data_IF_730154112592
#
_entry.id   IF_730154112592
#
_cell.length_a   1.000
_cell.length_b   1.000
_cell.length_c   1.000
_cell.angle_alpha   90.00
_cell.angle_beta   90.00
_cell.angle_gamma   90.00
#
_symmetry.space_group_name_H-M   'P 1'
#
loop_
_entity.id
_entity.type
_entity.pdbx_description
1 polymer ?
#
# COMPACT_ATOMS: atom_id res chain seq x y z
N UNK A 1 -22.72 -8.78 2.26
CA UNK A 1 -21.40 -9.77 2.30
C UNK A 1 -20.76 -8.35 2.07
N UNK A 2 -20.32 -7.66 1.49
CA UNK A 2 -19.41 -6.53 1.37
C UNK A 2 -19.40 -5.63 3.11
N UNK A 3 -21.15 -4.98 2.82
CA UNK A 3 -21.29 -4.64 4.52
C UNK A 3 -21.08 -5.22 5.32
N UNK A 4 -20.93 -6.37 5.65
CA UNK A 4 -20.66 -7.32 6.87
C UNK A 4 -18.99 -7.47 6.68
N UNK A 5 -18.13 -7.15 5.81
CA UNK A 5 -16.61 -6.71 5.80
C UNK A 5 -16.28 -5.98 6.46
N UNK A 6 -16.62 -4.84 5.71
CA UNK A 6 -16.92 -3.12 5.98
C UNK A 6 -16.81 -3.03 7.77
N UNK A 7 -17.89 -3.80 8.12
CA UNK A 7 -18.64 -3.31 9.77
C UNK A 7 -17.53 -4.36 10.92
N UNK A 8 -16.89 -5.47 9.99
CA UNK A 8 -15.40 -6.13 10.90
C UNK A 8 -14.68 -5.52 10.58
N UNK A 9 -13.80 -4.49 9.56
CA UNK A 9 -12.78 -3.66 9.71
C UNK A 9 -13.09 -2.92 10.78
N UNK A 10 -14.00 -1.88 10.10
CA UNK A 10 -14.59 -0.51 11.50
C UNK A 10 -14.45 -1.62 13.14
N UNK A 11 -14.85 -2.59 13.61
CA UNK A 11 -14.59 -3.16 14.58
C UNK A 11 -13.08 -3.40 15.11
N UNK A 12 -12.69 -3.80 14.28
CA UNK A 12 -11.19 -4.13 14.46
C UNK A 12 -10.48 -2.93 14.61
N UNK A 13 -10.80 -1.89 14.07
CA UNK A 13 -10.01 -0.23 14.13
C UNK A 13 -10.37 0.07 15.68
N UNK A 14 -11.62 0.11 16.03
CA UNK A 14 -12.27 0.19 16.95
C UNK A 14 -11.62 0.01 18.25
N UNK A 15 -11.53 -1.59 17.91
CA UNK A 15 -10.89 -2.29 19.12
C UNK A 15 -9.37 -2.36 19.46
N UNK A 16 -8.38 -1.53 18.41
CA UNK A 16 -7.70 -1.19 18.20
C UNK A 16 -7.37 0.13 18.57
N UNK A 17 -8.12 1.19 18.88
CA UNK A 17 -8.06 2.39 19.75
C UNK A 17 -8.36 2.15 21.04
N UNK A 18 -9.22 1.08 21.30
CA UNK A 18 -9.36 0.66 22.42
C UNK A 18 -8.69 0.50 23.50
N UNK A 19 -7.56 -0.45 22.87
CA UNK A 19 -6.21 -0.93 23.41
C UNK A 19 -5.30 -0.22 23.55
N UNK A 20 -5.10 0.75 22.97
CA UNK A 20 -4.16 1.97 22.32
C UNK A 20 -4.41 3.14 23.94
N UNK A 21 -5.64 3.06 23.74
CA UNK A 21 -5.98 4.46 24.52
C UNK A 21 -6.46 3.85 26.32
N UNK A 22 -6.97 2.52 26.51
CA UNK A 22 -6.72 1.80 27.42
C UNK A 22 -5.27 1.61 28.05
N UNK A 23 -4.77 1.29 27.31
CA UNK A 23 -3.30 1.06 28.01
C UNK A 23 -2.26 2.24 27.84
N UNK A 24 -2.66 3.35 27.05
CA UNK A 24 -1.69 4.27 26.82
C UNK A 24 -0.51 4.09 26.01
N UNK A 25 -0.47 3.34 25.13
CA UNK A 25 0.41 2.57 23.89
C UNK A 25 0.23 2.55 22.39
N UNK A 26 1.34 3.05 21.70
CA UNK A 26 0.62 3.13 20.55
C UNK A 26 0.63 1.32 20.46
N UNK A 27 -1.02 1.25 19.43
CA UNK A 27 -0.97 0.17 18.38
C UNK A 27 -1.43 0.20 17.42
N UNK A 28 -0.71 -1.20 16.46
CA UNK A 28 -0.34 -0.81 14.80
C UNK A 28 -1.64 -1.64 14.32
N UNK A 29 -2.26 -1.44 12.98
CA UNK A 29 -2.61 -2.16 12.03
C UNK A 29 -1.51 -3.33 11.57
N UNK A 30 -1.83 -4.28 10.34
CA UNK A 30 -0.84 -4.54 9.92
C UNK A 30 -1.40 -3.85 8.30
N UNK A 31 -0.83 -4.00 7.33
CA UNK A 31 -0.46 -2.84 5.62
C UNK A 31 -2.41 -2.96 5.58
N UNK A 32 -2.86 -1.89 5.36
CA UNK A 32 -3.82 -1.64 4.83
C UNK A 32 -3.86 -1.11 3.55
N UNK A 33 -5.12 -1.80 2.68
CA UNK A 33 -5.05 -1.89 1.17
C UNK A 33 -5.70 -0.11 1.24
N UNK A 34 -6.34 0.67 0.09
CA UNK A 34 -6.72 1.25 -0.43
C UNK A 34 -8.28 1.50 0.55
N UNK A 35 -8.85 0.56 0.27
CA UNK A 35 -10.34 0.09 0.27
C UNK A 35 -9.79 0.41 2.18
N UNK A 36 -9.54 -0.27 2.90
CA UNK A 36 -9.31 -0.15 4.80
C UNK A 36 -8.68 0.91 4.72
N UNK A 37 -8.05 1.52 4.23
CA UNK A 37 -7.21 3.46 4.19
C UNK A 37 -8.86 4.18 4.00
N UNK A 38 -9.50 4.11 3.17
CA UNK A 38 -10.88 5.02 3.18
C UNK A 38 -11.74 4.41 4.39
N UNK A 39 -11.55 3.23 4.30
CA UNK A 39 -12.51 2.88 5.80
C UNK A 39 -12.16 3.62 7.11
N UNK A 40 -11.04 3.78 7.30
CA UNK A 40 -10.46 4.79 8.52
C UNK A 40 -10.82 5.76 8.49
N UNK A 41 -10.32 6.62 7.25
CA UNK A 41 -10.68 8.13 7.43
C UNK A 41 -11.96 8.35 7.27
N UNK A 42 -12.44 7.94 6.96
CA UNK A 42 -14.11 7.77 7.31
C UNK A 42 -14.61 7.80 8.72
N UNK A 43 -13.80 7.17 9.41
CA UNK A 43 -13.72 6.53 11.02
C UNK A 43 -12.92 7.72 11.94
N UNK A 44 -12.14 8.39 11.04
CA UNK A 44 -11.24 9.03 12.12
C UNK A 44 -11.68 9.77 13.25
N UNK A 45 -12.90 10.12 12.96
CA UNK A 45 -13.57 11.21 13.91
C UNK A 45 -14.27 10.55 15.33
N UNK A 46 -14.01 9.43 15.16
CA UNK A 46 -14.39 8.37 16.02
C UNK A 46 -13.96 7.86 17.19
N UNK A 47 -12.51 8.42 16.58
CA UNK A 47 -11.30 7.30 17.20
C UNK A 47 -11.34 8.25 18.53
N UNK A 48 -10.83 7.68 19.36
CA UNK A 48 -10.01 8.79 21.03
C UNK A 48 -8.99 9.08 20.73
N UNK A 49 -7.83 8.13 19.85
CA UNK A 49 -6.70 8.32 19.73
C UNK A 49 -6.40 9.08 18.19
N UNK A 50 -5.06 9.63 18.37
CA UNK A 50 -4.37 10.24 17.16
C UNK A 50 -4.13 9.37 15.84
N UNK A 51 -4.41 9.55 14.88
CA UNK A 51 -3.89 8.12 13.88
C UNK A 51 -2.74 8.84 13.34
N UNK A 52 -2.24 7.97 12.88
CA UNK A 52 -0.78 8.71 12.08
C UNK A 52 -0.61 6.90 11.06
N UNK A 53 -0.58 7.24 9.83
CA UNK A 53 -0.51 6.47 8.24
C UNK A 53 0.88 6.61 7.77
N UNK A 54 1.80 5.64 7.35
CA UNK A 54 2.93 5.28 7.00
C UNK A 54 3.04 3.90 6.43
N UNK A 55 3.47 4.02 5.07
CA UNK A 55 4.30 2.55 4.73
C UNK A 55 5.17 2.29 3.96
N UNK A 56 6.46 3.05 3.83
CA UNK A 56 7.49 3.26 4.31
C UNK A 56 8.97 4.14 3.75
N UNK A 57 7.47 5.04 2.59
CA UNK A 57 8.10 6.43 1.99
C UNK A 57 6.70 6.95 1.84
N UNK A 58 6.97 8.00 1.31
CA UNK A 58 5.78 9.19 1.69
C UNK A 58 4.42 8.72 0.51
N UNK A 59 5.12 8.06 -0.55
CA UNK A 59 3.96 7.85 -1.85
C UNK A 59 3.56 6.61 -1.95
N UNK A 60 3.46 6.06 -0.48
CA UNK A 60 3.01 4.38 -0.52
C UNK A 60 1.54 4.19 -0.54
N UNK A 61 1.09 3.29 -1.59
CA UNK A 61 -0.37 2.80 -1.71
C UNK A 61 -0.87 2.36 -0.23
N UNK A 62 0.14 1.37 -0.08
CA UNK A 62 -0.53 0.60 0.82
C UNK A 62 0.51 0.66 2.45
N UNK A 63 -0.31 0.81 3.66
CA UNK A 63 0.23 1.60 4.88
C UNK A 63 -0.18 0.80 6.08
N UNK A 64 0.46 1.01 6.94
CA UNK A 64 -0.33 0.71 8.43
C UNK A 64 -0.47 1.75 9.05
N UNK A 65 -1.36 1.99 10.03
CA UNK A 65 -2.11 2.46 10.57
C UNK A 65 -1.59 2.71 11.94
N UNK A 66 -1.48 3.65 13.05
CA UNK A 66 -0.98 3.47 14.01
C UNK A 66 -1.95 4.34 14.79
N UNK A 67 -1.90 3.73 16.21
CA UNK A 67 -3.24 4.30 16.94
C UNK A 67 -2.33 4.88 18.05
N UNK A 68 -2.36 5.99 18.36
CA UNK A 68 -1.71 7.14 19.29
C UNK A 68 -2.44 7.62 20.07
N UNK A 69 -2.09 7.17 21.73
CA UNK A 69 -3.12 7.86 22.77
C UNK A 69 -2.27 9.02 23.47
N UNK A 70 -1.63 9.34 22.82
CA UNK A 70 -1.07 10.78 23.30
C UNK A 70 -0.24 11.41 22.14
N UNK A 71 0.26 12.81 22.35
CA UNK A 71 1.05 13.46 21.60
C UNK A 71 2.30 13.18 21.70
N UNK A 72 2.54 12.62 22.92
CA UNK A 72 3.96 11.97 23.00
C UNK A 72 4.78 10.85 22.01
N UNK A 73 3.68 10.45 21.12
CA UNK A 73 3.93 9.65 20.25
C UNK A 73 3.96 9.88 19.12
N UNK A 74 3.79 11.20 18.86
CA UNK A 74 3.74 11.88 17.26
C UNK A 74 5.52 11.48 16.39
N UNK A 75 6.06 10.98 16.94
CA UNK A 75 7.80 10.86 16.40
C UNK A 75 7.72 9.13 16.16
N UNK A 76 6.81 8.39 16.59
CA UNK A 76 7.04 6.93 16.38
C UNK A 76 7.84 6.59 15.27
N UNK A 77 8.27 5.20 15.09
CA UNK A 77 8.37 4.08 14.48
C UNK A 77 7.62 3.31 13.97
N UNK A 78 7.24 3.03 12.80
CA UNK A 78 6.51 2.16 12.30
C UNK A 78 7.45 0.85 12.52
N UNK A 79 6.66 -0.68 12.32
CA UNK A 79 7.44 -2.06 12.60
C UNK A 79 7.27 -2.26 11.21
N UNK A 80 8.14 -1.45 10.10
CA UNK A 80 8.54 -1.77 8.75
C UNK A 80 9.68 -2.48 8.43
N UNK A 81 9.92 -3.24 7.82
CA UNK A 81 11.21 -3.36 7.42
C UNK A 81 11.43 -3.36 5.76
N UNK A 82 12.49 -3.12 4.61
CA UNK A 82 12.74 -3.22 3.60
C UNK A 82 13.52 -4.31 3.00
N UNK A 83 13.03 -5.11 2.48
CA UNK A 83 13.90 -6.08 2.04
C UNK A 83 14.41 -5.91 0.25
N UNK A 84 15.39 -5.84 0.07
CA UNK A 84 16.33 -6.18 -1.36
C UNK A 84 16.34 -7.58 -1.65
N UNK A 85 15.43 -7.85 -2.65
CA UNK A 85 15.17 -8.60 -3.09
C UNK A 85 16.60 -8.48 -4.87
N UNK A 86 17.22 -9.48 -4.76
CA UNK A 86 18.01 -9.26 -6.44
C UNK A 86 18.49 -10.52 -6.79
N UNK A 87 18.75 -10.83 -7.82
CA UNK A 87 19.50 -11.85 -8.34
C UNK A 87 20.54 -12.60 -8.05
N UNK A 88 20.74 -13.85 -7.66
CA UNK A 88 22.50 -14.20 -7.42
C UNK A 88 23.17 -14.02 -8.79
N UNK A 89 23.10 -13.95 -9.49
CA UNK A 89 23.69 -13.80 -10.81
C UNK A 89 22.98 -13.38 -11.54
N UNK A 90 23.50 -11.57 -11.99
CA UNK A 90 22.63 -10.33 -12.81
C UNK A 90 22.95 -10.53 -14.12
N UNK A 91 23.79 -11.39 -14.43
CA UNK A 91 24.19 -11.74 -15.93
C UNK A 91 23.45 -12.21 -16.55
N UNK A 92 23.03 -13.45 -16.28
CA UNK A 92 21.88 -14.41 -16.41
C UNK A 92 20.86 -14.14 -15.77
N UNK A 93 20.13 -13.58 -15.33
CA UNK A 93 18.96 -13.59 -14.10
C UNK A 93 17.90 -12.69 -15.56
N UNK A 94 16.74 -13.20 -15.78
CA UNK A 94 15.63 -13.09 -16.89
C UNK A 94 15.13 -11.22 -16.33
N UNK A 95 14.60 -10.61 -16.60
CA UNK A 95 13.99 -9.17 -16.16
C UNK A 95 12.75 -9.75 -15.53
N UNK A 96 12.62 -9.84 -14.19
CA UNK A 96 11.31 -9.69 -13.37
C UNK A 96 10.50 -8.66 -13.59
N UNK A 97 9.12 -9.06 -13.40
CA UNK A 97 8.10 -8.11 -13.09
C UNK A 97 7.70 -7.88 -11.53
N UNK A 98 6.68 -7.36 -11.43
CA UNK A 98 5.91 -7.34 -9.85
C UNK A 98 5.36 -8.31 -9.80
N UNK A 99 4.79 -8.85 -11.22
CA UNK A 99 3.56 -10.14 -10.89
C UNK A 99 4.30 -11.04 -10.26
N UNK A 100 5.76 -11.23 -10.87
CA UNK A 100 6.55 -12.63 -10.73
C UNK A 100 7.02 -12.47 -9.29
N UNK A 101 7.49 -11.22 -8.65
CA UNK A 101 7.95 -11.06 -7.39
C UNK A 101 6.74 -11.72 -6.35
N UNK A 102 5.33 -10.82 -6.96
CA UNK A 102 4.28 -11.40 -6.03
C UNK A 102 3.65 -12.66 -6.17
N UNK A 103 4.00 -13.36 -7.19
CA UNK A 103 3.50 -14.70 -7.10
C UNK A 103 4.37 -15.63 -6.33
N UNK A 104 5.85 -15.19 -6.01
CA UNK A 104 6.90 -16.31 -5.65
C UNK A 104 6.80 -15.86 -4.00
N UNK A 105 6.21 -14.89 -3.70
CA UNK A 105 5.67 -14.32 -2.15
C UNK A 105 4.61 -14.75 -1.83
N UNK A 106 3.41 -15.10 -2.57
CA UNK A 106 1.80 -15.88 -2.33
C UNK A 106 2.30 -17.25 -2.09
N UNK A 107 3.19 -18.12 -2.93
CA UNK A 107 4.02 -19.42 -2.89
C UNK A 107 4.27 -19.65 -1.49
N UNK A 108 5.00 -18.61 -0.54
CA UNK A 108 5.29 -18.60 0.88
C UNK A 108 4.41 -18.93 1.77
N UNK A 109 3.26 -18.95 1.66
CA UNK A 109 1.56 -18.88 2.40
C UNK A 109 1.89 -17.67 3.38
N UNK A 110 2.11 -16.57 2.78
CA UNK A 110 2.47 -15.07 3.43
C UNK A 110 0.98 -14.62 2.85
N UNK A 111 0.33 -13.85 4.06
CA UNK A 111 -0.61 -13.24 3.72
C UNK A 111 -0.35 -11.81 2.83
N UNK A 112 -1.29 -11.19 1.97
CA UNK A 112 -1.34 -10.03 1.97
C UNK A 112 -1.44 -9.11 2.33
N UNK A 113 -1.62 -8.57 3.64
CA UNK A 113 -1.84 -7.26 4.66
C UNK A 113 -0.66 -7.64 5.52
N UNK A 114 0.61 -8.51 5.59
CA UNK A 114 1.92 -8.34 5.97
C UNK A 114 3.04 -7.87 5.04
N UNK A 115 2.55 -7.36 3.68
CA UNK A 115 3.46 -7.00 2.87
C UNK A 115 3.19 -5.34 2.58
N UNK A 116 3.55 -4.39 2.19
CA UNK A 116 3.26 -3.04 1.30
C UNK A 116 3.39 -3.16 -0.16
N UNK A 117 3.80 -2.41 0.35
CA UNK A 117 4.57 -2.33 -1.79
C UNK A 117 5.83 -2.56 -2.16
N UNK A 118 6.09 -3.13 -3.40
CA UNK A 118 6.85 -4.02 -4.09
C UNK A 118 7.33 -2.52 -5.16
N UNK A 119 8.53 -2.22 -4.96
CA UNK A 119 9.24 -1.72 -5.95
C UNK A 119 9.79 -1.77 -7.01
N UNK A 120 9.61 -2.50 -8.15
CA UNK A 120 10.81 -3.26 -9.20
C UNK A 120 11.35 -1.92 -10.15
N UNK A 121 12.71 -2.27 -9.45
CA UNK A 121 13.54 -0.96 -10.28
C UNK A 121 14.08 -2.06 -11.62
N UNK A 122 13.67 -2.03 -12.63
CA UNK A 122 13.93 -2.84 -13.96
C UNK A 122 15.30 -2.39 -14.48
N UNK A 123 16.13 -1.36 -13.82
CA UNK A 123 17.48 -0.84 -14.48
C UNK A 123 18.02 -1.86 -13.70
N UNK A 124 17.71 -1.89 -12.53
CA UNK A 124 18.91 -2.93 -11.74
C UNK A 124 18.21 -4.33 -11.50
N UNK A 125 17.34 -5.02 -12.20
CA UNK A 125 16.97 -5.93 -12.37
C UNK A 125 16.22 -6.66 -10.67
N UNK A 126 16.26 -5.93 -9.92
CA UNK A 126 16.12 -5.67 -8.51
C UNK A 126 14.51 -5.17 -7.92
N UNK A 127 14.23 -5.98 -6.45
CA UNK A 127 13.26 -5.34 -5.70
C UNK A 127 12.97 -5.19 -4.80
N UNK A 128 12.44 -3.84 -4.30
CA UNK A 128 12.33 -3.48 -2.68
C UNK A 128 11.15 -4.20 -2.38
N UNK A 129 10.42 -4.82 -1.20
CA UNK A 129 9.61 -5.58 -0.39
C UNK A 129 9.42 -4.60 1.22
N UNK A 130 8.50 -3.63 1.31
CA UNK A 130 8.18 -3.27 2.51
C UNK A 130 7.01 -4.38 2.70
N UNK A 131 7.60 -4.75 4.01
CA UNK A 131 6.72 -5.62 4.62
C UNK A 131 6.87 -5.55 6.41
N UNK A 132 5.79 -6.11 7.03
CA UNK A 132 5.88 -6.30 8.54
C UNK A 132 7.30 -7.27 9.27
N UNK A 133 7.74 -6.52 10.25
CA UNK A 133 9.18 -6.45 11.17
C UNK A 133 9.07 -8.14 10.76
N UNK A 134 8.28 -8.47 11.73
CA UNK A 134 7.68 -10.22 12.35
C UNK A 134 8.37 -11.17 11.30
N UNK A 135 7.63 -10.42 9.93
CA UNK A 135 8.12 -11.43 8.90
C UNK A 135 9.45 -11.06 7.53
N UNK A 136 9.93 -10.43 8.04
CA UNK A 136 11.49 -10.24 7.62
C UNK A 136 12.30 -11.27 6.81
N UNK A 137 12.69 -11.28 8.50
CA UNK A 137 13.45 -12.89 8.80
C UNK A 137 13.25 -13.94 7.78
N UNK A 138 12.05 -13.96 7.80
CA UNK A 138 11.43 -15.30 7.55
C UNK A 138 11.50 -15.65 5.54
N UNK A 139 10.92 -13.92 5.20
CA UNK A 139 11.35 -14.04 3.92
C UNK A 139 12.67 -14.11 3.29
N UNK A 140 13.70 -12.94 3.60
CA UNK A 140 15.14 -13.29 4.03
C UNK A 140 15.78 -14.57 3.73
N UNK A 141 15.01 -15.42 4.34
CA UNK A 141 15.89 -17.10 4.41
C UNK A 141 14.98 -18.02 3.55
N UNK A 142 14.02 -17.92 3.25
CA UNK A 142 12.82 -18.99 2.16
C UNK A 142 12.19 -18.40 1.21
N UNK A 143 12.29 -16.63 0.10
CA UNK A 143 12.32 -16.61 -0.67
C UNK A 143 14.14 -17.00 -1.57
N UNK A 144 13.65 -17.72 -2.40
CA UNK A 144 15.49 -18.53 -3.19
C UNK A 144 15.29 -18.29 -4.22
N UNK A 145 13.91 -17.95 -4.62
CA UNK A 145 13.65 -18.14 -6.45
C UNK A 145 12.46 -17.14 -6.52
N UNK A 146 12.92 -16.33 -7.32
CA UNK A 146 11.15 -15.90 -8.30
C UNK A 146 10.95 -16.09 -9.84
N UNK A 147 10.39 -16.94 -10.16
CA UNK A 147 9.96 -17.83 -11.38
C UNK A 147 11.32 -18.44 -11.94
N UNK A 148 12.11 -18.34 -12.44
CA UNK A 148 13.24 -19.07 -12.79
C UNK A 148 14.31 -19.14 -12.32
N UNK A 149 14.73 -17.72 -11.80
CA UNK A 149 15.29 -16.83 -11.61
C UNK A 149 16.32 -17.07 -9.76
N UNK A 150 17.12 -17.54 -9.57
CA UNK A 150 17.72 -17.61 -7.92
C UNK A 150 18.02 -16.17 -7.48
N UNK A 151 17.37 -15.68 -6.23
CA UNK A 151 17.52 -14.68 -5.83
C UNK A 151 17.93 -14.85 -4.19
N UNK A 152 19.14 -13.27 -3.63
CA UNK A 152 19.14 -13.31 -2.85
C UNK A 152 18.14 -12.08 -2.40
N UNK A 153 17.73 -12.28 -0.82
CA UNK A 153 17.55 -11.11 -0.10
C UNK A 153 18.05 -10.47 0.96
N UNK A 154 17.85 -9.53 1.39
CA UNK A 154 18.61 -8.86 2.30
C UNK A 154 17.92 -7.88 2.82
N UNK A 155 17.81 -7.31 4.04
CA UNK A 155 17.34 -6.28 5.07
C UNK A 155 18.28 -5.07 4.37
N UNK A 156 17.60 -3.63 4.56
CA UNK A 156 18.10 -2.93 4.02
C UNK A 156 17.51 -1.18 4.42
N UNK A 157 18.51 -0.41 5.20
CA UNK A 157 17.59 0.79 5.11
C UNK A 157 16.65 1.60 4.70
N UNK A 158 15.40 1.62 5.30
CA UNK A 158 14.54 2.57 4.51
C UNK A 158 14.63 3.77 3.92
N UNK A 159 16.45 4.24 4.44
CA UNK A 159 17.06 5.20 3.97
C UNK A 159 17.57 4.99 2.88
N UNK A 160 17.84 3.83 2.53
CA UNK A 160 18.88 3.68 1.48
C UNK A 160 18.82 3.62 -0.36
N UNK A 161 17.75 4.28 -0.25
CA UNK A 161 17.28 4.26 -1.68
C UNK A 161 16.03 4.95 -1.97
N UNK A 162 16.00 5.96 -3.47
CA UNK A 162 14.64 6.61 -3.66
C UNK A 162 13.44 5.50 -3.75
N UNK A 163 12.65 4.61 -3.24
CA UNK A 163 11.24 4.18 -3.69
C UNK A 163 10.34 5.01 -4.43
N UNK A 164 10.47 6.31 -5.00
CA UNK A 164 9.61 7.41 -5.37
C UNK A 164 9.21 6.36 -7.18
N UNK A 165 8.03 6.10 -7.13
CA UNK A 165 7.68 5.51 -8.38
C UNK A 165 8.10 6.33 -9.27
N UNK A 166 8.63 5.55 -10.51
CA UNK A 166 8.59 6.02 -11.89
C UNK A 166 7.31 6.71 -12.33
N UNK A 167 7.11 7.99 -12.03
CA UNK A 167 6.18 8.49 -12.84
C UNK A 167 6.15 8.96 -13.86
N UNK A 168 5.35 9.08 -15.17
CA UNK A 168 5.51 9.55 -16.37
C UNK A 168 4.63 10.72 -16.76
N UNK A 169 5.26 12.04 -16.38
CA UNK A 169 4.57 13.28 -16.49
C UNK A 169 3.76 13.26 -18.02
N UNK A 170 2.28 12.98 -18.13
CA UNK A 170 1.50 13.15 -19.25
C UNK A 170 0.91 14.58 -19.01
N UNK A 171 0.58 15.57 -20.14
CA UNK A 171 -0.03 16.65 -19.95
C UNK A 171 -1.69 16.44 -21.13
N UNK A 172 -2.84 15.93 -20.24
CA UNK A 172 -3.45 15.81 -21.01
C UNK A 172 -4.84 17.08 -20.88
N UNK A 173 -5.71 16.98 -22.12
CA UNK A 173 -6.24 18.70 -21.96
C UNK A 173 -7.99 17.64 -21.36
N UNK A 174 -8.76 18.09 -20.24
CA UNK A 174 -9.74 17.54 -20.13
C UNK A 174 -10.62 18.76 -20.13
N UNK A 175 -11.98 18.80 -20.84
CA UNK A 175 -13.20 19.60 -20.99
C UNK A 175 -13.73 20.18 -19.80
N UNK A 176 -13.44 19.45 -18.47
CA UNK A 176 -14.32 19.80 -17.56
C UNK A 176 -13.35 19.15 -16.29
N UNK A 177 -13.32 20.13 -15.57
CA UNK A 177 -12.94 19.57 -13.83
C UNK A 177 -13.54 18.41 -13.10
N UNK A 178 -14.02 17.26 -14.12
CA UNK A 178 -15.34 16.08 -13.45
C UNK A 178 -14.42 14.88 -13.28
N UNK A 179 -14.02 14.33 -12.15
CA UNK A 179 -13.75 13.01 -11.83
C UNK A 179 -13.89 11.60 -13.52
N UNK A 180 -15.01 11.69 -13.93
CA UNK A 180 -15.44 10.81 -15.08
C UNK A 180 -14.67 11.58 -16.02
N UNK A 181 -14.19 13.01 -16.70
CA UNK A 181 -13.51 13.41 -17.61
C UNK A 181 -12.32 13.31 -17.61
N UNK A 182 -11.28 13.25 -16.18
CA UNK A 182 -10.18 12.89 -15.64
C UNK A 182 -10.27 11.36 -16.08
N UNK A 183 -10.93 10.67 -15.54
CA UNK A 183 -10.79 8.78 -15.30
C UNK A 183 -10.32 8.50 -16.88
N UNK A 184 -11.40 9.12 -17.62
CA UNK A 184 -11.58 8.85 -19.14
C UNK A 184 -10.40 9.28 -19.63
N UNK A 185 -9.60 10.28 -19.43
CA UNK A 185 -8.96 10.90 -20.37
C UNK A 185 -7.30 9.97 -20.29
N UNK A 186 -7.23 9.48 -18.69
CA UNK A 186 -6.11 9.04 -18.27
C UNK A 186 -5.79 7.91 -18.17
N UNK A 187 -7.36 6.85 -18.38
CA UNK A 187 -7.33 5.83 -19.37
C UNK A 187 -7.48 5.26 -20.26
N UNK A 188 -7.20 6.44 -21.41
CA UNK A 188 -7.62 6.87 -22.71
C UNK A 188 -9.02 5.83 -23.65
N UNK A 189 -10.28 6.05 -22.26
CA UNK A 189 -11.29 5.38 -22.45
C UNK A 189 -12.67 6.09 -22.78
N UNK A 190 -13.87 5.88 -22.93
CA UNK A 190 -14.83 6.24 -23.42
C UNK A 190 -15.04 6.81 -21.81
N UNK A 191 -16.39 8.27 -21.76
CA UNK A 191 -16.82 9.08 -20.60
C UNK A 191 -17.37 7.41 -19.90
N UNK A 192 -18.06 6.80 -20.89
CA UNK A 192 -19.52 5.77 -20.47
C UNK A 192 -18.44 4.54 -19.61
N UNK A 193 -17.20 3.83 -20.01
CA UNK A 193 -16.29 3.16 -19.44
C UNK A 193 -15.78 3.92 -18.34
N UNK A 194 -15.47 4.90 -18.71
CA UNK A 194 -14.67 5.70 -16.86
C UNK A 194 -15.72 5.97 -15.82
N UNK A 195 -17.13 5.90 -16.04
CA UNK A 195 -18.12 6.04 -15.34
C UNK A 195 -18.76 4.41 -14.70
N UNK A 196 -18.31 3.96 -15.81
CA UNK A 196 -18.25 2.40 -15.15
C UNK A 196 -17.15 2.16 -13.76
N UNK A 197 -16.25 2.47 -14.08
CA UNK A 197 -15.24 2.36 -13.50
C UNK A 197 -15.34 2.84 -11.93
N UNK A 198 -15.86 4.30 -12.19
CA UNK A 198 -16.52 5.08 -10.76
C UNK A 198 -17.68 3.94 -10.18
N UNK A 199 -18.48 3.86 -10.87
CA UNK A 199 -19.43 3.13 -10.27
C UNK A 199 -19.43 2.13 -9.24
N UNK A 200 -18.21 1.23 -10.20
CA UNK A 200 -18.13 -0.28 -9.58
C UNK A 200 -16.97 0.08 -8.48
N UNK A 201 -16.94 1.43 -7.94
CA UNK A 201 -15.88 1.76 -6.77
C UNK A 201 -14.69 1.05 -6.57
N UNK A 202 -14.11 1.43 -8.36
CA UNK A 202 -12.76 1.29 -8.50
C UNK A 202 -12.23 2.26 -8.62
N UNK A 203 -12.47 3.50 -7.91
CA UNK A 203 -11.74 5.04 -8.06
C UNK A 203 -11.95 5.48 -6.95
N UNK A 204 -11.17 5.70 -6.34
CA UNK A 204 -10.12 6.90 -5.31
C UNK A 204 -9.72 8.27 -5.40
N UNK A 205 -10.21 9.00 -4.48
CA UNK A 205 -10.29 10.09 -4.95
C UNK A 205 -9.58 10.75 -3.76
N UNK A 206 -8.44 11.50 -3.39
CA UNK A 206 -7.54 11.57 -2.27
C UNK A 206 -7.63 10.50 -1.29
N UNK A 207 -7.55 9.41 -1.57
CA UNK A 207 -7.66 8.13 -0.99
C UNK A 207 -8.69 7.57 -0.14
N UNK A 208 -10.31 7.90 -0.70
CA UNK A 208 -11.68 8.08 -0.49
C UNK A 208 -12.35 7.42 -2.01
N UNK A 209 -12.82 6.33 -1.21
CA UNK A 209 -13.74 5.77 -2.77
C UNK A 209 -14.73 7.26 -3.03
N UNK A 210 -15.25 7.40 -4.26
CA UNK A 210 -16.14 7.86 -4.65
C UNK A 210 -16.74 7.60 -5.45
N UNK A 211 -17.98 7.63 -5.62
CA UNK A 211 -19.27 7.31 -6.35
C UNK A 211 -19.84 8.44 -7.52
N UNK A 212 -19.22 10.08 -7.10
CA UNK A 212 -19.85 10.95 -7.56
C UNK A 212 -18.37 11.26 -8.85
N UNK A 213 -19.47 11.18 -10.07
CA UNK A 213 -18.79 11.37 -11.53
C UNK A 213 -18.40 13.02 -11.64
N UNK A 214 -19.05 13.67 -10.71
CA UNK A 214 -18.74 15.24 -11.12
C UNK A 214 -17.92 15.69 -9.47
N UNK A 215 -17.11 14.75 -9.01
CA UNK A 215 -16.49 15.25 -7.59
C UNK A 215 -15.60 16.24 -8.83
N UNK A 216 -14.65 17.05 -8.14
CA UNK A 216 -13.34 17.98 -8.66
C UNK A 216 -12.58 16.95 -8.41
N UNK A 217 -11.33 17.42 -9.34
CA UNK A 217 -9.89 16.72 -8.84
C UNK A 217 -9.05 17.29 -8.60
N UNK A 218 -9.19 19.10 -8.02
CA UNK A 218 -8.54 19.75 -7.75
C UNK A 218 -8.31 18.98 -5.90
#
# INVERSE_FOLDING_TARGET
>A
MKQDSDDFIRKHFSDLDGRAFSKDFPCYTDFLDLNELSILHRAESSFRCHIACFGGYDTSERQMAAFLPSDAFLDISFPIRVLLISPVTPKFAEQLTHRDYLGALMNLMIKRDLMGDLIVKKDQNCCYLFCVERIAGFIAENLTRVKHTEVSVKEVSIEADDFSPDFKEEDIIITSDRLDSFVAACSHSSRSAASALIDSERIFLNEKITTSHKAPVK
#
